data_IF_319910097146
#
_entry.id   IF_319910097146
#
_cell.length_a   1.000
_cell.length_b   1.000
_cell.length_c   1.000
_cell.angle_alpha   90.00
_cell.angle_beta   90.00
_cell.angle_gamma   90.00
#
_symmetry.space_group_name_H-M   'P 1'
#
loop_
_entity.id
_entity.type
_entity.pdbx_description
1 polymer ?
#
# COMPACT_ATOMS: atom_id res chain seq x y z
N UNK A 1 11.41 22.84 6.61
CA UNK A 1 10.89 22.51 8.42
C UNK A 1 9.80 22.35 8.40
N UNK A 2 8.97 21.34 9.59
CA UNK A 2 7.87 21.54 10.45
C UNK A 2 7.25 22.38 11.31
N UNK A 3 6.87 23.55 11.05
CA UNK A 3 7.02 24.80 11.65
C UNK A 3 5.72 24.49 12.78
N UNK A 4 5.97 25.14 14.28
CA UNK A 4 4.86 25.20 14.72
C UNK A 4 4.30 26.91 15.70
N UNK A 5 3.39 26.60 15.47
CA UNK A 5 2.33 27.75 16.13
C UNK A 5 1.66 27.62 17.73
N UNK A 6 1.88 28.33 18.44
CA UNK A 6 1.05 28.54 19.40
C UNK A 6 -0.14 29.58 19.54
N UNK A 7 -1.16 29.58 20.11
CA UNK A 7 -2.31 30.72 20.24
C UNK A 7 -3.40 30.30 21.63
N UNK A 8 -3.69 31.43 22.52
CA UNK A 8 -4.53 31.21 23.46
C UNK A 8 -6.10 31.55 22.88
N UNK A 9 -5.94 31.65 21.84
CA UNK A 9 -7.35 32.41 21.21
C UNK A 9 -7.64 31.91 19.47
N UNK A 10 -7.35 31.62 19.04
CA UNK A 10 -6.96 31.71 17.60
C UNK A 10 -7.15 32.20 16.61
N UNK A 11 -7.01 33.58 17.25
CA UNK A 11 -6.92 34.95 16.49
C UNK A 11 -5.44 35.32 16.63
N UNK A 12 -4.18 35.17 17.46
CA UNK A 12 -2.87 35.58 17.97
C UNK A 12 -2.13 34.19 17.81
N UNK A 13 -1.43 34.43 17.21
CA UNK A 13 -0.55 32.99 16.70
C UNK A 13 1.09 33.63 17.12
N UNK A 14 1.99 33.08 18.05
CA UNK A 14 3.12 32.85 18.22
C UNK A 14 4.05 31.76 17.29
N UNK A 15 5.18 31.83 16.66
CA UNK A 15 5.87 30.82 16.38
C UNK A 15 7.24 30.50 17.27
N UNK A 16 6.83 29.10 17.40
CA UNK A 16 7.55 27.84 18.47
C UNK A 16 9.15 27.48 17.33
N UNK A 17 9.85 26.66 17.94
CA UNK A 17 10.76 25.82 17.62
C UNK A 17 10.10 24.79 17.10
N UNK A 18 10.14 24.68 15.73
CA UNK A 18 9.89 23.71 14.55
C UNK A 18 10.01 22.66 15.25
N UNK A 19 8.63 22.13 14.98
CA UNK A 19 8.47 20.81 15.51
C UNK A 19 9.52 19.55 14.81
N UNK A 20 9.65 19.86 13.42
CA UNK A 20 10.64 18.82 13.31
C UNK A 20 11.54 20.10 11.99
N UNK A 21 12.83 19.41 11.84
CA UNK A 21 13.89 20.08 10.58
C UNK A 21 14.43 18.85 9.90
N UNK A 22 13.76 18.80 8.85
CA UNK A 22 14.09 17.98 7.64
C UNK A 22 15.05 18.02 7.02
N UNK A 23 16.19 17.21 6.62
CA UNK A 23 17.16 17.62 5.44
C UNK A 23 16.66 18.49 4.33
N UNK A 24 17.47 19.02 3.34
CA UNK A 24 16.91 19.79 2.31
C UNK A 24 16.36 18.72 1.33
N UNK A 25 16.24 17.80 1.69
CA UNK A 25 16.27 16.75 -0.15
C UNK A 25 14.62 16.11 0.54
N UNK A 26 14.15 16.55 1.73
CA UNK A 26 12.89 15.57 2.13
C UNK A 26 12.43 16.81 2.48
N UNK A 27 10.86 17.17 2.25
CA UNK A 27 9.78 18.01 2.04
C UNK A 27 8.32 17.39 3.49
N UNK A 28 8.48 18.83 4.20
CA UNK A 28 7.60 18.21 5.49
C UNK A 28 6.09 19.01 5.20
N UNK A 29 5.58 18.57 3.94
CA UNK A 29 4.71 19.60 3.51
C UNK A 29 3.34 18.80 3.94
N UNK A 30 2.36 19.20 4.45
CA UNK A 30 1.11 18.82 4.73
C UNK A 30 1.25 17.75 5.77
N UNK A 31 1.92 18.14 7.11
CA UNK A 31 1.73 16.94 8.13
C UNK A 31 0.76 16.61 8.99
N UNK A 32 1.23 15.67 8.97
CA UNK A 32 -0.42 15.64 10.11
C UNK A 32 -0.10 14.88 11.29
N UNK A 33 -0.02 15.24 12.83
CA UNK A 33 0.09 14.63 13.76
C UNK A 33 -1.01 14.42 14.58
N UNK A 34 -0.88 12.98 15.35
CA UNK A 34 -2.07 12.23 15.90
C UNK A 34 -1.15 11.33 16.80
N UNK A 35 -2.41 10.91 17.86
CA UNK A 35 -2.02 9.99 19.01
C UNK A 35 -2.99 8.80 18.43
N UNK A 36 -1.88 7.63 18.73
CA UNK A 36 -2.18 6.50 18.94
C UNK A 36 -1.80 5.77 19.80
N UNK A 37 -2.52 4.92 20.64
CA UNK A 37 -1.65 3.80 21.47
C UNK A 37 -0.43 4.62 22.06
N UNK A 38 -0.96 5.80 22.99
CA UNK A 38 -0.27 6.46 24.00
C UNK A 38 0.72 7.02 22.95
N UNK A 39 0.77 7.28 21.89
CA UNK A 39 2.37 7.62 20.90
C UNK A 39 1.80 8.56 19.66
N UNK A 40 2.59 8.94 19.50
CA UNK A 40 2.01 10.54 18.53
C UNK A 40 2.68 10.35 17.13
N UNK A 41 2.23 10.55 16.58
CA UNK A 41 3.03 10.18 15.07
C UNK A 41 2.53 11.17 14.05
N UNK A 42 3.63 11.71 13.37
CA UNK A 42 3.74 12.84 12.48
C UNK A 42 4.24 12.44 11.12
N UNK A 43 2.76 12.24 10.30
CA UNK A 43 3.16 11.54 8.78
C UNK A 43 3.61 13.20 8.12
N UNK A 44 4.29 12.88 6.66
CA UNK A 44 4.41 13.96 5.72
C UNK A 44 4.04 13.79 4.67
N UNK A 45 3.61 14.42 3.64
CA UNK A 45 2.81 14.35 2.58
C UNK A 45 3.90 13.19 1.42
N UNK A 46 4.64 12.57 1.85
CA UNK A 46 5.21 11.97 1.09
C UNK A 46 5.48 10.28 1.59
N UNK A 47 4.38 9.74 2.08
CA UNK A 47 4.06 8.29 2.83
C UNK A 47 5.41 8.08 3.85
N UNK A 48 5.75 8.93 4.56
CA UNK A 48 6.72 9.05 5.55
C UNK A 48 6.40 9.26 6.79
N UNK A 49 6.55 8.61 8.11
CA UNK A 49 6.37 9.15 9.25
C UNK A 49 7.72 8.92 10.37
N UNK A 50 7.07 9.43 11.72
CA UNK A 50 8.26 9.53 12.64
C UNK A 50 7.47 9.67 13.65
N UNK A 51 7.99 9.20 14.95
CA UNK A 51 6.54 9.37 16.10
C UNK A 51 7.93 9.97 17.78
N UNK A 52 6.71 9.77 18.33
CA UNK A 52 7.41 10.42 19.73
C UNK A 52 6.20 10.17 20.78
N UNK A 53 6.84 9.75 22.09
CA UNK A 53 5.94 10.11 23.37
C UNK A 53 5.08 11.36 24.16
N UNK A 54 5.34 12.49 23.11
CA UNK A 54 5.27 13.73 23.21
C UNK A 54 4.99 14.39 22.05
N UNK A 55 3.48 14.84 21.87
CA UNK A 55 3.26 15.86 20.77
C UNK A 55 3.82 17.30 20.15
N UNK A 56 4.65 17.31 21.43
CA UNK A 56 6.05 18.67 21.19
C UNK A 56 7.18 17.83 20.67
N UNK A 57 7.34 16.54 20.51
CA UNK A 57 8.42 15.98 19.96
C UNK A 57 9.30 15.54 21.38
N UNK A 58 10.68 15.09 20.80
CA UNK A 58 11.88 15.36 19.63
C UNK A 58 11.28 13.89 19.21
N UNK A 59 11.01 14.06 17.80
CA UNK A 59 10.45 13.58 16.62
C UNK A 59 12.14 12.96 16.07
N UNK A 60 12.32 12.29 15.32
CA UNK A 60 13.69 11.57 14.97
C UNK A 60 13.48 12.06 13.26
N UNK A 61 14.66 12.45 12.97
CA UNK A 61 14.68 13.29 11.72
C UNK A 61 14.78 11.53 10.24
N UNK A 62 14.99 11.01 10.53
CA UNK A 62 14.56 9.68 10.03
C UNK A 62 13.85 8.86 10.23
N UNK A 63 12.75 9.36 9.04
CA UNK A 63 10.88 8.66 8.82
C UNK A 63 11.46 7.33 8.81
N UNK A 64 10.39 6.89 8.92
CA UNK A 64 9.96 5.46 8.24
C UNK A 64 8.74 5.46 6.93
N UNK A 65 8.97 4.57 6.22
CA UNK A 65 8.35 4.27 5.60
C UNK A 65 6.53 3.99 5.77
N UNK A 66 5.37 3.84 5.63
CA UNK A 66 4.00 3.51 5.99
C UNK A 66 3.31 3.31 4.26
N UNK A 67 3.78 3.73 3.23
CA UNK A 67 3.29 3.24 1.82
C UNK A 67 4.69 3.56 1.05
N UNK A 68 4.17 2.61 -0.08
CA UNK A 68 5.13 2.93 -1.25
C UNK A 68 4.83 3.04 -2.62
N UNK A 69 5.20 4.30 -3.16
CA UNK A 69 4.55 4.44 -4.09
C UNK A 69 4.16 5.52 -4.64
N UNK A 70 2.52 5.95 -4.98
CA UNK A 70 1.53 6.76 -5.67
C UNK A 70 0.61 7.55 -4.21
N UNK A 71 1.00 7.02 -2.95
CA UNK A 71 -0.02 7.67 -2.32
C UNK A 71 0.77 9.25 -1.41
N UNK A 72 -0.01 9.97 -1.57
CA UNK A 72 0.58 11.32 -1.16
C UNK A 72 -0.64 12.04 -0.07
N UNK A 73 -0.07 13.00 0.50
CA UNK A 73 -0.80 13.63 1.54
C UNK A 73 -1.76 13.54 2.61
N UNK A 74 -1.14 11.81 3.48
CA UNK A 74 -1.99 11.34 4.00
C UNK A 74 -2.77 11.39 5.04
N UNK A 75 -4.21 11.34 5.54
CA UNK A 75 -4.95 12.00 6.76
C UNK A 75 -5.24 11.37 7.19
N UNK A 76 -5.86 11.25 8.70
CA UNK A 76 -6.23 10.23 9.19
C UNK A 76 -7.39 10.97 10.03
N UNK A 77 -8.77 10.03 10.56
CA UNK A 77 -9.92 10.53 11.45
C UNK A 77 -10.11 9.54 12.31
N UNK A 78 -10.45 9.63 13.60
CA UNK A 78 -10.98 8.36 14.53
C UNK A 78 -12.25 8.32 14.45
N UNK A 79 -13.12 7.44 14.44
CA UNK A 79 -14.19 7.16 14.19
C UNK A 79 -14.70 6.81 15.69
N UNK A 80 -14.11 7.12 16.02
CA UNK A 80 -14.59 6.66 18.03
C UNK A 80 -14.24 5.17 18.15
N UNK A 81 -13.61 4.40 17.32
CA UNK A 81 -13.08 2.86 17.65
C UNK A 81 -11.82 2.80 17.16
N UNK A 82 -11.47 3.55 15.66
CA UNK A 82 -10.85 3.00 14.73
C UNK A 82 -10.30 4.18 13.53
N UNK A 83 -8.90 4.36 13.68
CA UNK A 83 -8.00 5.28 12.65
C UNK A 83 -7.88 5.01 11.50
N UNK A 84 -8.69 5.70 10.06
CA UNK A 84 -8.75 5.55 9.06
C UNK A 84 -7.85 6.29 8.52
N UNK A 85 -7.36 5.73 7.49
CA UNK A 85 -6.69 6.71 6.56
C UNK A 85 -7.24 7.23 5.31
N UNK A 86 -6.95 8.06 4.57
CA UNK A 86 -6.83 7.84 3.18
C UNK A 86 -5.67 9.24 2.90
N UNK A 87 -5.48 8.93 1.51
CA UNK A 87 -4.48 9.56 0.74
C UNK A 87 -5.00 10.23 -0.76
N UNK A 88 -4.43 11.05 -1.39
CA UNK A 88 -4.34 11.29 -2.68
C UNK A 88 -3.58 10.24 -3.18
N UNK A 89 -4.16 9.93 -4.78
CA UNK A 89 -3.20 9.13 -5.26
C UNK A 89 -3.09 10.12 -6.42
N UNK A 90 -1.98 11.07 -7.16
CA UNK A 90 -2.23 11.33 -7.91
C UNK A 90 -2.23 10.63 -9.43
N UNK A 91 -2.49 11.52 -10.64
CA UNK A 91 -2.52 10.48 -11.99
C UNK A 91 -1.05 10.93 -12.69
N UNK A 92 -0.52 9.96 -13.26
CA UNK A 92 0.74 10.30 -13.72
C UNK A 92 0.67 10.96 -15.61
N UNK A 93 2.03 11.38 -15.33
CA UNK A 93 2.03 12.53 -16.69
C UNK A 93 1.45 11.50 -17.93
N UNK A 94 0.85 12.62 -18.79
CA UNK A 94 0.43 11.97 -20.28
C UNK A 94 -0.67 10.63 -19.74
N UNK A 95 -0.51 9.99 -18.40
CA UNK A 95 -1.55 9.19 -18.46
C UNK A 95 -2.63 9.48 -17.73
N UNK A 96 -4.53 9.36 -18.05
CA UNK A 96 -5.50 9.85 -17.48
C UNK A 96 -6.29 8.76 -17.99
N UNK A 97 -7.43 8.91 -16.39
CA UNK A 97 -8.36 7.89 -16.81
C UNK A 97 -9.50 8.33 -17.80
N UNK A 98 -9.65 9.68 -17.70
CA UNK A 98 -10.94 10.15 -18.47
C UNK A 98 -10.12 11.80 -19.25
N UNK A 99 -10.61 12.43 -20.08
CA UNK A 99 -10.19 13.36 -20.84
C UNK A 99 -8.85 13.87 -20.79
N UNK A 100 -9.26 15.37 -20.79
CA UNK A 100 -8.04 15.97 -20.39
C UNK A 100 -8.30 16.77 -19.29
N UNK A 101 -7.80 16.52 -17.45
CA UNK A 101 -8.71 16.76 -16.76
C UNK A 101 -7.76 18.01 -16.26
N UNK A 102 -8.06 19.40 -15.63
CA UNK A 102 -7.62 20.21 -15.11
C UNK A 102 -6.66 19.88 -13.98
N UNK A 103 -6.97 19.19 -13.09
CA UNK A 103 -6.44 18.87 -12.04
C UNK A 103 -6.34 17.15 -11.92
N UNK A 104 -6.08 16.47 -11.09
CA UNK A 104 -6.62 14.96 -10.94
C UNK A 104 -5.79 14.24 -10.07
N UNK A 105 -6.58 12.72 -9.86
CA UNK A 105 -6.21 12.23 -9.01
C UNK A 105 -7.38 11.62 -8.30
N UNK A 106 -7.50 10.39 -7.64
CA UNK A 106 -7.92 10.11 -6.74
C UNK A 106 -7.88 9.68 -5.27
N UNK A 107 -8.78 9.84 -4.57
CA UNK A 107 -8.74 9.42 -3.21
C UNK A 107 -8.13 7.76 -2.80
N UNK A 108 -7.53 7.12 -2.46
CA UNK A 108 -6.86 6.29 -2.06
C UNK A 108 -8.26 5.33 -1.03
N UNK A 109 -8.52 3.70 -1.11
CA UNK A 109 -9.78 3.27 -0.35
C UNK A 109 -9.23 3.94 1.07
N UNK A 110 -10.47 4.00 2.22
CA UNK A 110 -10.04 3.94 3.13
C UNK A 110 -9.51 2.45 4.02
N UNK A 111 -8.45 2.93 4.89
CA UNK A 111 -7.42 2.14 5.41
C UNK A 111 -7.76 1.89 6.84
N UNK A 112 -7.18 1.11 7.97
CA UNK A 112 -7.50 0.82 9.03
C UNK A 112 -6.57 1.32 9.59
N UNK A 113 -5.42 2.00 10.18
CA UNK A 113 -4.39 2.06 10.93
C UNK A 113 -4.59 1.48 12.36
N UNK A 114 -3.11 0.87 12.41
CA UNK A 114 -3.09 0.48 13.59
C UNK A 114 -1.60 -0.07 13.79
N UNK A 115 -1.17 -0.44 15.27
CA UNK A 115 0.61 -0.72 15.43
C UNK A 115 0.89 -2.00 15.93
N UNK A 116 1.73 -2.36 15.06
CA UNK A 116 2.71 -3.70 16.06
C UNK A 116 3.31 -3.74 17.01
N UNK A 117 3.66 -4.64 17.86
CA UNK A 117 4.35 -5.05 18.86
C UNK A 117 5.16 -3.91 19.30
N UNK A 118 5.92 -3.06 18.18
CA UNK A 118 7.16 -2.47 18.74
C UNK A 118 6.60 -1.00 17.89
N UNK A 119 5.42 -0.70 18.12
CA UNK A 119 4.98 0.52 18.04
C UNK A 119 5.11 1.20 16.23
N UNK A 120 5.61 0.07 15.63
CA UNK A 120 5.09 0.37 13.98
C UNK A 120 3.74 0.85 13.30
N UNK A 121 3.96 1.41 12.44
CA UNK A 121 2.64 2.39 12.09
C UNK A 121 2.04 0.88 10.74
N UNK A 122 0.99 0.05 10.83
CA UNK A 122 0.61 -0.59 10.19
C UNK A 122 -0.58 0.23 9.37
N UNK A 123 -1.01 -1.06 8.18
CA UNK A 123 -2.38 -0.34 7.48
C UNK A 123 -3.01 -1.84 6.99
N UNK A 124 -4.41 -2.08 7.07
CA UNK A 124 -5.17 -2.54 6.30
C UNK A 124 -6.19 -2.03 5.96
N UNK A 125 -6.63 -2.80 4.65
CA UNK A 125 -8.54 -2.19 4.15
C UNK A 125 -9.04 -2.35 5.40
N UNK A 126 -10.51 -1.12 4.92
CA UNK A 126 -11.07 -1.65 6.08
C UNK A 126 -12.37 -2.36 5.64
N UNK A 127 -12.80 -3.56 6.63
CA UNK A 127 -13.72 -4.70 6.25
C UNK A 127 -14.86 -4.24 5.55
N UNK A 128 -15.09 -2.87 5.53
CA UNK A 128 -16.41 -2.49 4.75
C UNK A 128 -16.14 -2.97 3.01
N UNK A 129 -14.65 -2.12 2.93
CA UNK A 129 -14.29 -2.44 1.57
C UNK A 129 -14.02 -3.93 1.05
N UNK A 130 -13.47 -4.60 1.91
CA UNK A 130 -12.98 -6.08 1.88
C UNK A 130 -14.17 -6.72 1.31
N UNK A 131 -15.81 -6.24 2.38
CA UNK A 131 -16.97 -6.82 2.11
C UNK A 131 -17.73 -6.15 0.74
N UNK A 132 -17.51 -5.21 0.03
CA UNK A 132 -18.15 -5.14 -1.34
C UNK A 132 -17.32 -5.92 -2.52
N UNK A 133 -16.17 -6.75 -2.05
CA UNK A 133 -15.94 -7.43 -2.92
C UNK A 133 -16.70 -8.90 -2.57
N UNK A 134 -17.99 -9.02 -2.82
CA UNK A 134 -18.58 -10.14 -2.36
C UNK A 134 -18.30 -11.32 -3.68
N UNK A 135 -18.55 -11.38 -4.59
CA UNK A 135 -19.34 -12.06 -5.77
C UNK A 135 -17.67 -12.91 -5.67
N UNK A 136 -17.40 -13.79 -5.51
CA UNK A 136 -15.99 -14.57 -5.70
C UNK A 136 -15.99 -15.03 -7.42
N UNK A 137 -14.88 -14.88 -7.78
CA UNK A 137 -14.48 -15.12 -9.20
C UNK A 137 -13.70 -16.56 -9.40
N UNK A 138 -12.93 -16.74 -8.29
CA UNK A 138 -11.89 -18.09 -8.29
C UNK A 138 -11.37 -17.84 -6.48
N UNK A 139 -11.55 -19.24 -6.33
CA UNK A 139 -11.13 -19.63 -4.90
C UNK A 139 -10.29 -20.76 -4.99
N UNK A 140 -9.07 -21.20 -4.43
CA UNK A 140 -8.74 -22.20 -4.80
C UNK A 140 -7.68 -22.17 -3.16
N UNK A 141 -8.38 -23.22 -2.20
CA UNK A 141 -7.80 -23.44 -1.06
C UNK A 141 -6.62 -23.69 -0.94
N UNK A 142 -5.67 -24.27 -1.87
CA UNK A 142 -4.46 -24.81 -1.83
C UNK A 142 -4.22 -25.87 -3.49
N UNK A 143 -3.14 -26.40 -3.36
CA UNK A 143 -2.61 -27.04 -4.69
C UNK A 143 -2.06 -26.28 -5.66
N UNK A 144 -1.16 -26.96 -6.48
CA UNK A 144 -0.66 -26.01 -7.70
C UNK A 144 -1.32 -25.14 -8.49
N UNK A 145 -0.72 -24.12 -8.38
CA UNK A 145 -1.70 -23.20 -9.41
C UNK A 145 -0.76 -22.70 -10.95
N UNK A 146 -1.45 -23.02 -11.76
CA UNK A 146 -1.35 -23.17 -13.08
C UNK A 146 -0.33 -21.80 -13.33
N UNK A 147 0.63 -21.87 -14.05
CA UNK A 147 0.78 -20.67 -15.20
C UNK A 147 -0.43 -20.01 -15.85
N UNK A 148 -0.91 -20.78 -16.61
CA UNK A 148 -2.04 -19.61 -17.01
C UNK A 148 -2.78 -18.93 -17.18
N UNK A 149 -2.79 -18.40 -17.60
CA UNK A 149 -3.58 -16.81 -17.24
C UNK A 149 -5.04 -17.18 -17.33
N UNK A 150 -5.50 -16.57 -15.94
CA UNK A 150 -6.72 -15.95 -15.55
C UNK A 150 -7.61 -15.37 -15.79
N UNK A 151 -8.71 -15.45 -16.52
CA UNK A 151 -9.39 -13.66 -16.88
C UNK A 151 -10.33 -13.29 -15.59
N UNK A 152 -9.87 -12.11 -15.01
CA UNK A 152 -10.51 -11.50 -13.92
C UNK A 152 -11.46 -10.30 -14.68
N UNK A 153 -12.56 -10.14 -13.73
CA UNK A 153 -12.62 -8.39 -14.29
C UNK A 153 -12.27 -7.21 -13.91
N UNK A 154 -12.14 -6.09 -14.28
CA UNK A 154 -11.26 -4.42 -14.42
C UNK A 154 -11.38 -4.58 -12.94
N UNK A 155 -12.37 -4.63 -11.72
CA UNK A 155 -12.15 -4.57 -10.37
C UNK A 155 -12.22 -5.58 -9.94
N UNK A 156 -11.46 -5.91 -9.31
CA UNK A 156 -10.94 -7.45 -8.28
C UNK A 156 -10.36 -7.17 -7.15
N UNK A 157 -10.79 -7.80 -6.06
CA UNK A 157 -9.64 -8.22 -5.00
C UNK A 157 -9.10 -9.76 -5.54
N UNK A 158 -7.67 -9.44 -5.21
CA UNK A 158 -7.18 -11.03 -5.07
C UNK A 158 -6.28 -11.06 -3.48
N UNK A 159 -6.46 -12.29 -3.02
CA UNK A 159 -6.03 -12.79 -2.07
C UNK A 159 -5.34 -13.85 -1.99
N UNK A 160 -4.06 -13.98 -1.35
CA UNK A 160 -3.35 -14.96 -1.50
C UNK A 160 -2.33 -15.32 -0.33
N UNK A 161 -1.71 -16.22 0.20
CA UNK A 161 -0.89 -16.70 1.23
C UNK A 161 0.19 -17.32 0.30
N UNK A 162 1.32 -17.21 0.36
CA UNK A 162 3.08 -17.81 -0.02
C UNK A 162 3.76 -18.11 1.36
N UNK A 163 3.90 -19.38 1.15
CA UNK A 163 5.04 -20.27 2.09
C UNK A 163 5.99 -20.73 1.39
N UNK A 164 6.82 -21.11 2.03
CA UNK A 164 8.27 -21.46 1.73
C UNK A 164 8.76 -22.45 2.95
N UNK A 165 9.21 -23.72 2.92
CA UNK A 165 9.33 -24.58 3.88
C UNK A 165 11.04 -24.35 4.23
N UNK A 166 12.26 -23.38 3.18
CA UNK A 166 13.34 -22.90 3.44
C UNK A 166 13.58 -21.53 3.52
N UNK A 167 12.14 -20.78 4.04
CA UNK A 167 12.19 -19.36 3.41
C UNK A 167 12.88 -18.37 2.65
N UNK A 168 12.79 -19.41 1.18
CA UNK A 168 13.82 -19.02 0.49
C UNK A 168 12.60 -19.10 -0.70
N UNK A 169 12.91 -18.58 -2.19
CA UNK A 169 12.10 -18.63 -3.26
C UNK A 169 11.67 -17.43 -3.62
N UNK A 170 10.48 -17.44 -4.56
CA UNK A 170 10.20 -16.23 -5.27
C UNK A 170 9.10 -16.52 -5.98
N UNK A 171 8.52 -15.50 -6.15
CA UNK A 171 6.97 -15.63 -6.52
C UNK A 171 6.95 -14.13 -7.61
N UNK A 172 5.96 -14.08 -8.52
CA UNK A 172 6.10 -13.60 -9.43
C UNK A 172 4.19 -13.72 -9.82
N UNK A 173 3.71 -12.97 -9.61
CA UNK A 173 1.91 -12.05 -9.63
C UNK A 173 2.20 -11.37 -11.02
N UNK A 174 1.62 -11.57 -12.04
CA UNK A 174 0.91 -10.68 -12.81
C UNK A 174 -0.26 -10.44 -13.13
N UNK A 175 -0.85 -9.01 -13.03
CA UNK A 175 -1.82 -8.85 -13.40
C UNK A 175 -2.38 -8.04 -14.03
N UNK A 176 -3.39 -7.62 -15.04
CA UNK A 176 -3.58 -6.63 -16.27
C UNK A 176 -2.85 -7.43 -17.87
N UNK A 177 -2.59 -8.47 -17.27
CA UNK A 177 -1.75 -9.02 -18.48
C UNK A 177 -2.52 -9.21 -19.35
N UNK A 178 -1.90 -9.35 -21.17
CA UNK A 178 -2.67 -9.78 -22.29
C UNK A 178 -2.12 -11.11 -22.53
N UNK A 179 -3.14 -11.46 -23.43
CA UNK A 179 -2.73 -13.18 -24.18
C UNK A 179 -2.06 -12.84 -24.96
N UNK A 180 -1.75 -11.87 -25.59
CA UNK A 180 -0.32 -11.98 -26.71
C UNK A 180 0.65 -11.34 -26.07
N UNK A 181 0.89 -10.77 -24.90
CA UNK A 181 2.07 -10.69 -24.36
C UNK A 181 2.02 -11.08 -22.93
N UNK A 182 3.40 -11.99 -22.90
CA UNK A 182 3.25 -12.61 -21.42
C UNK A 182 4.07 -11.66 -20.09
N UNK A 183 4.35 -10.47 -20.97
CA UNK A 183 5.25 -9.30 -20.14
C UNK A 183 4.37 -8.34 -20.34
N UNK A 184 3.14 -8.15 -20.68
CA UNK A 184 2.17 -7.07 -20.18
C UNK A 184 1.70 -7.05 -19.32
N UNK A 185 1.46 -5.45 -18.79
CA UNK A 185 0.92 -5.42 -17.67
C UNK A 185 1.61 -4.83 -16.36
N UNK A 186 1.21 -5.62 -15.60
CA UNK A 186 1.98 -4.84 -14.12
C UNK A 186 2.36 -6.17 -12.95
N UNK A 187 3.20 -6.52 -12.38
CA UNK A 187 3.49 -7.20 -11.89
C UNK A 187 3.75 -7.41 -10.25
N UNK A 188 3.11 -8.26 -9.27
CA UNK A 188 3.93 -8.38 -8.05
C UNK A 188 4.75 -9.01 -8.02
N UNK A 189 6.03 -8.96 -7.24
CA UNK A 189 7.13 -9.89 -6.44
C UNK A 189 7.32 -10.02 -5.88
N UNK A 190 7.51 -11.12 -4.99
CA UNK A 190 8.18 -11.51 -3.59
C UNK A 190 8.87 -12.80 -3.95
N UNK A 191 10.64 -11.65 -2.86
CA UNK A 191 11.46 -12.79 -3.16
C UNK A 191 11.57 -13.11 -1.53
N UNK A 192 11.02 -13.98 -0.91
CA UNK A 192 11.37 -14.68 1.02
C UNK A 192 12.85 -14.88 1.28
N UNK A 193 13.55 -14.98 0.25
CA UNK A 193 14.97 -15.24 0.40
C UNK A 193 15.48 -13.72 0.78
N UNK A 194 15.43 -12.40 -0.45
CA UNK A 194 15.59 -11.63 -0.15
C UNK A 194 15.14 -10.62 0.93
N UNK A 195 13.77 -11.14 1.72
CA UNK A 195 13.15 -9.85 2.41
C UNK A 195 12.73 -9.16 1.24
N UNK A 196 12.30 -9.31 -0.35
CA UNK A 196 11.89 -7.93 -0.94
C UNK A 196 10.38 -7.92 -1.41
N UNK A 197 9.49 -7.29 -1.56
CA UNK A 197 8.55 -6.78 -2.24
C UNK A 197 8.43 -5.86 -3.32
N UNK A 198 8.31 -6.15 -4.58
CA UNK A 198 8.01 -5.40 -5.98
C UNK A 198 7.05 -5.45 -6.59
N UNK A 199 6.46 -4.22 -6.40
CA UNK A 199 5.09 -4.30 -7.68
C UNK A 199 5.91 -2.56 -8.33
N UNK A 200 5.50 -3.06 -9.68
CA UNK A 200 5.81 -2.74 -11.03
C UNK A 200 5.12 -2.87 -11.93
N UNK A 201 5.63 -2.42 -13.30
CA UNK A 201 5.00 -2.60 -14.72
C UNK A 201 6.30 -2.19 -15.20
N UNK A 202 6.33 -1.94 -16.92
CA UNK A 202 7.59 -1.48 -17.63
C UNK A 202 7.96 -0.46 -17.66
N UNK A 203 7.09 0.34 -16.66
CA UNK A 203 7.47 1.93 -16.57
C UNK A 203 8.03 2.75 -15.14
N UNK A 204 7.54 1.74 -14.25
CA UNK A 204 7.86 1.95 -13.03
C UNK A 204 7.48 0.64 -12.02
N UNK A 205 8.52 0.49 -11.12
CA UNK A 205 8.89 -0.59 -10.13
C UNK A 205 9.44 0.21 -8.61
N UNK A 206 8.44 -0.05 -7.86
CA UNK A 206 8.19 0.14 -6.24
C UNK A 206 8.75 -1.11 -5.31
N UNK A 207 10.03 -1.00 -4.65
CA UNK A 207 10.83 -2.07 -4.29
C UNK A 207 10.43 -1.56 -2.50
N UNK A 208 10.51 -2.43 -2.20
CA UNK A 208 10.98 -2.28 -0.51
C UNK A 208 11.36 -3.60 0.07
N UNK A 209 11.94 -3.21 0.90
CA UNK A 209 12.64 -4.58 1.88
C UNK A 209 11.72 -4.57 3.14
N UNK A 210 11.45 -5.66 3.32
CA UNK A 210 10.41 -6.00 4.44
C UNK A 210 10.71 -7.30 5.39
N UNK A 211 10.28 -6.80 6.62
CA UNK A 211 10.34 -7.88 7.75
C UNK A 211 9.29 -8.98 7.13
N UNK A 212 9.54 -9.99 6.23
CA UNK A 212 8.40 -11.06 6.64
C UNK A 212 8.91 -12.22 7.42
N UNK A 213 7.85 -12.57 7.81
CA UNK A 213 7.21 -13.51 9.17
C UNK A 213 7.94 -14.75 8.75
N UNK A 214 8.87 -15.36 9.28
CA UNK A 214 9.37 -16.60 8.39
C UNK A 214 8.68 -17.84 8.97
N UNK A 215 7.96 -17.86 9.80
CA UNK A 215 7.00 -18.65 10.67
C UNK A 215 5.36 -18.86 10.16
N UNK A 216 5.32 -18.51 9.16
CA UNK A 216 3.86 -17.99 8.57
C UNK A 216 3.90 -17.67 7.25
N UNK A 217 2.64 -17.99 6.92
CA UNK A 217 2.68 -17.74 5.13
C UNK A 217 2.28 -16.35 5.23
N UNK A 218 3.21 -16.00 4.21
CA UNK A 218 2.98 -14.19 3.94
C UNK A 218 1.66 -13.97 3.06
N UNK A 219 0.94 -12.87 3.58
CA UNK A 219 -0.51 -12.81 3.38
C UNK A 219 -0.45 -11.63 2.43
N UNK A 220 -1.45 -11.73 1.30
CA UNK A 220 -1.11 -10.91 0.23
C UNK A 220 -2.16 -10.20 -0.27
N UNK A 221 -2.88 -9.27 0.16
CA UNK A 221 -4.23 -8.36 -0.28
C UNK A 221 -4.11 -7.32 -1.01
N UNK A 222 -4.23 -7.96 -2.94
CA UNK A 222 -4.23 -7.19 -3.90
C UNK A 222 -5.83 -6.08 -4.58
N UNK A 223 -5.79 -5.30 -4.54
CA UNK A 223 -6.88 -4.52 -4.94
C UNK A 223 -6.31 -4.00 -6.16
N UNK A 224 -7.49 -4.20 -7.17
CA UNK A 224 -7.23 -3.13 -8.25
C UNK A 224 -8.95 -2.46 -8.68
N UNK A 225 -8.66 -1.25 -8.63
CA UNK A 225 -10.13 -0.49 -8.79
C UNK A 225 -9.94 0.61 -9.71
N UNK A 226 -10.45 0.54 -11.40
CA UNK A 226 -10.04 1.23 -12.35
C UNK A 226 -8.50 1.72 -12.52
N UNK A 227 -8.30 2.56 -12.35
CA UNK A 227 -6.41 2.77 -13.10
C UNK A 227 -6.14 2.57 -11.45
N UNK A 228 -6.45 1.90 -10.36
CA UNK A 228 -5.51 2.25 -9.13
C UNK A 228 -5.32 0.74 -8.70
N UNK A 229 -4.09 0.04 -8.21
CA UNK A 229 -3.76 -0.63 -7.71
C UNK A 229 -3.52 -0.40 -6.09
N UNK A 230 -3.41 -1.13 -5.14
CA UNK A 230 -3.18 -1.14 -3.86
C UNK A 230 -2.71 -2.49 -3.07
N UNK A 231 -2.05 -2.83 -2.96
CA UNK A 231 -1.30 -3.87 -2.22
C UNK A 231 -0.90 -3.82 -0.82
N UNK A 232 -1.60 -4.69 -0.23
CA UNK A 232 -1.39 -4.71 1.24
C UNK A 232 -0.49 -6.22 1.54
N UNK A 233 0.73 -6.02 2.37
CA UNK A 233 1.89 -7.47 2.13
C UNK A 233 1.72 -7.67 3.83
N UNK A 234 1.19 -8.48 4.43
CA UNK A 234 1.10 -8.56 6.03
C UNK A 234 0.49 -7.68 7.05
N UNK A 235 -0.77 -7.14 6.06
CA UNK A 235 -1.14 -5.76 6.96
C UNK A 235 0.26 -4.93 7.30
N UNK A 236 1.07 -5.16 6.66
CA UNK A 236 2.57 -4.38 7.53
C UNK A 236 3.12 -3.46 6.63
N UNK A 237 3.22 -3.67 5.31
CA UNK A 237 3.72 -3.06 4.08
C UNK A 237 2.82 -2.98 3.09
N UNK A 238 2.57 -1.63 2.68
CA UNK A 238 1.18 -1.50 1.32
C UNK A 238 2.31 -0.66 0.45
N UNK A 239 1.45 -1.15 -0.39
CA UNK A 239 2.03 -0.16 -2.27
C UNK A 239 0.90 0.14 -2.84
N UNK A 240 0.88 1.36 -3.41
CA UNK A 240 0.00 2.07 -3.93
C UNK A 240 0.18 2.82 -5.49
N UNK A 241 -0.06 1.76 -6.55
CA UNK A 241 0.29 2.84 -7.29
C UNK A 241 -0.21 2.68 -8.62
N UNK A 242 -0.69 4.12 -9.52
CA UNK A 242 -1.42 4.04 -10.56
C UNK A 242 -1.07 3.45 -11.60
N UNK A 243 -2.21 2.57 -12.37
CA UNK A 243 -1.96 1.97 -13.21
C UNK A 243 -3.44 1.67 -14.43
N UNK A 244 -2.92 1.87 -15.48
CA UNK A 244 -3.63 2.87 -16.82
C UNK A 244 -4.09 1.61 -17.86
N UNK A 245 -2.87 0.36 -18.02
CA UNK A 245 -3.04 -0.43 -18.86
C UNK A 245 -3.92 -1.32 -19.20
N UNK A 246 -4.55 -1.70 -20.15
CA UNK A 246 -5.08 -3.26 -20.42
C UNK A 246 -6.04 -3.77 -19.44
N UNK A 247 -6.88 -2.53 -19.04
CA UNK A 247 -7.97 -2.82 -18.00
C UNK A 247 -9.00 -4.40 -17.95
N UNK A 248 -9.04 -5.21 -18.73
CA UNK A 248 -9.70 -6.25 -19.16
C UNK A 248 -8.35 -7.25 -19.24
N UNK A 249 -7.18 -6.86 -18.74
CA UNK A 249 -6.49 -8.05 -19.21
C UNK A 249 -6.51 -9.46 -17.54
N UNK A 250 -5.90 -10.41 -17.75
CA UNK A 250 -5.60 -11.30 -17.05
C UNK A 250 -5.01 -11.18 -15.63
N UNK A 251 -4.78 -12.55 -14.85
CA UNK A 251 -3.82 -12.63 -13.81
C UNK A 251 -3.17 -13.97 -14.40
N UNK A 252 -2.11 -13.93 -13.90
CA UNK A 252 -1.18 -15.40 -13.93
C UNK A 252 0.23 -15.41 -13.04
N UNK A 253 0.69 -16.78 -12.62
CA UNK A 253 1.93 -16.84 -12.09
C UNK A 253 2.45 -17.58 -12.64
N UNK A 254 3.60 -16.53 -13.41
CA UNK A 254 4.18 -17.07 -14.84
C UNK A 254 6.10 -17.51 -13.63
N UNK A 255 6.15 -17.43 -12.80
CA UNK A 255 7.11 -17.64 -12.28
C UNK A 255 6.79 -18.16 -10.71
N UNK A 256 7.16 -19.47 -9.86
CA UNK A 256 7.16 -19.75 -8.90
C UNK A 256 8.20 -20.46 -8.89
N UNK A 257 9.31 -20.29 -7.81
CA UNK A 257 10.51 -21.08 -7.53
C UNK A 257 9.68 -22.45 -6.50
N UNK A 258 10.93 -23.56 -6.97
CA UNK A 258 10.75 -24.68 -6.59
C UNK A 258 10.64 -24.83 -5.00
N UNK A 259 9.24 -25.32 -4.27
CA UNK A 259 9.42 -25.18 -2.58
C UNK A 259 8.75 -24.25 -2.29
N UNK A 260 8.18 -23.73 -3.38
CA UNK A 260 7.12 -21.80 -3.26
C UNK A 260 5.98 -22.19 -3.47
N UNK A 261 4.94 -22.33 -2.20
CA UNK A 261 3.32 -22.74 -2.51
C UNK A 261 2.52 -21.49 -1.98
N UNK A 262 1.73 -21.88 -3.22
CA UNK A 262 0.43 -20.39 -2.64
C UNK A 262 -0.57 -21.11 -2.01
N UNK A 263 -1.30 -20.67 -1.53
CA UNK A 263 -2.30 -21.25 -0.79
C UNK A 263 -3.76 -20.16 -0.85
N UNK A 264 -4.84 -20.41 -0.30
CA UNK A 264 -5.92 -19.57 0.02
C UNK A 264 -6.19 -18.55 -1.16
N UNK A 265 -5.72 -19.19 -2.34
CA UNK A 265 -5.89 -18.01 -3.17
C UNK A 265 -7.31 -17.61 -3.60
N UNK A 266 -7.64 -16.59 -3.31
CA UNK A 266 -9.34 -16.07 -4.18
C UNK A 266 -8.90 -14.99 -4.37
N UNK A 267 -10.09 -14.79 -5.75
CA UNK A 267 -10.14 -13.54 -6.68
C UNK A 267 -11.49 -13.09 -6.36
N UNK A 268 -11.77 -12.05 -5.38
CA UNK A 268 -13.26 -11.57 -5.73
C UNK A 268 -13.54 -10.27 -6.31
N UNK A 269 -14.89 -9.67 -7.20
CA UNK A 269 -15.08 -8.76 -8.22
C UNK A 269 -16.06 -8.21 -7.16
N UNK A 270 -16.17 -6.43 -7.67
CA UNK A 270 -17.43 -5.84 -7.56
C UNK A 270 -18.21 -6.84 -8.09
N UNK A 271 -20.12 -6.52 -7.89
CA UNK A 271 -20.92 -6.76 -8.92
C UNK A 271 -20.96 -6.44 -10.52
#
# INVERSE_FOLDING_TARGET
AIALYSSDDLTHWKPEQPLLVLPKTSSGDCPHLFEMNNRWYLLSAEHHYTSSENPLGPFAVTMRTFDTGDLFVPKTMFDGKRRILFGWIGHREENRDEGKPLWGGVLSMPREMFTDTEGNLCQRPVQEVVNVFDRTVLNRPGGPISSQMLNVPEHFMLHCEIQSASNQGKMVLRFRQTASDEESGYHLKIDLGNNTVDLGGARFQYQQVVGLNESNPVSVDLFVTGSVCECFVENSYCFTMRIYNFPNGGVSFPEIDPGVEIRNFQVKTLE
#
